data_IF_386537632619
#
_entry.id   IF_386537632619
#
_cell.length_a   1.000
_cell.length_b   1.000
_cell.length_c   1.000
_cell.angle_alpha   90.00
_cell.angle_beta   90.00
_cell.angle_gamma   90.00
#
_symmetry.space_group_name_H-M   'P 1'
#
loop_
_entity.id
_entity.type
_entity.pdbx_description
1 polymer ?
#
# COMPACT_ATOMS: atom_id res chain seq x y z
N UNK A 1 6.26 -5.34 9.47
CA UNK A 1 5.20 -4.91 10.61
C UNK A 1 3.64 -4.52 10.24
N UNK A 2 2.89 -5.82 11.10
CA UNK A 2 1.47 -5.36 10.54
C UNK A 2 0.84 -4.14 11.12
N UNK A 3 -0.34 -4.31 10.08
CA UNK A 3 -1.23 -3.11 10.83
C UNK A 3 -2.20 -3.32 11.89
N UNK A 4 -2.39 -2.84 13.22
CA UNK A 4 -3.55 -3.06 13.59
C UNK A 4 -4.86 -3.46 12.94
N UNK A 5 -6.27 -3.80 13.67
CA UNK A 5 -7.27 -4.14 13.43
C UNK A 5 -7.98 -2.41 12.86
N UNK A 6 -7.32 -1.35 14.00
CA UNK A 6 -8.39 -0.05 13.42
C UNK A 6 -7.47 0.76 12.27
N UNK A 7 -6.53 0.52 12.41
CA UNK A 7 -5.43 1.00 11.06
C UNK A 7 -5.97 0.42 9.97
N UNK A 8 -6.55 -0.90 9.80
CA UNK A 8 -6.90 -1.99 8.88
C UNK A 8 -8.54 -0.71 7.93
N UNK A 9 -9.02 -0.93 9.47
CA UNK A 9 -10.45 -0.39 8.89
C UNK A 9 -10.59 0.85 8.65
N UNK A 10 -9.82 2.07 9.16
CA UNK A 10 -9.61 3.60 8.48
C UNK A 10 -9.23 3.37 7.04
N UNK A 11 -8.36 2.36 6.34
CA UNK A 11 -7.65 2.54 5.25
C UNK A 11 -9.05 1.77 4.21
N UNK A 12 -9.11 1.05 4.91
CA UNK A 12 -10.05 -0.01 3.87
C UNK A 12 -11.37 1.39 3.52
N UNK A 13 -12.09 1.96 4.74
CA UNK A 13 -12.94 3.06 4.70
C UNK A 13 -12.45 4.15 3.72
N UNK A 14 -11.45 4.79 4.18
CA UNK A 14 -10.96 5.85 3.61
C UNK A 14 -10.51 5.52 1.33
N UNK A 15 -10.34 4.08 1.18
CA UNK A 15 -9.86 3.60 -0.05
C UNK A 15 -10.83 3.02 -1.03
N UNK A 16 -11.82 2.10 -0.22
CA UNK A 16 -13.07 1.44 -0.35
C UNK A 16 -13.64 2.07 -1.65
N UNK A 17 -13.89 0.99 -2.93
CA UNK A 17 -14.43 1.75 -3.81
C UNK A 17 -16.29 1.42 -4.09
N UNK A 18 -16.63 0.54 -2.98
CA UNK A 18 -18.10 0.62 -2.16
C UNK A 18 -17.91 0.11 -1.33
N UNK A 19 -19.20 0.55 -0.47
CA UNK A 19 -19.19 0.12 1.15
C UNK A 19 -19.49 -0.84 1.63
N UNK A 20 -19.11 -1.91 0.70
CA UNK A 20 -18.57 -3.31 1.27
C UNK A 20 -17.53 -3.59 0.72
N UNK A 21 -16.65 -3.25 -0.23
CA UNK A 21 -15.21 -3.08 -0.31
C UNK A 21 -14.29 -3.56 0.47
N UNK A 22 -13.75 -4.68 0.85
CA UNK A 22 -12.47 -5.22 1.86
C UNK A 22 -11.29 -5.18 1.28
N UNK A 23 -11.33 -4.86 0.23
CA UNK A 23 -10.27 -6.03 -0.83
C UNK A 23 -9.56 -5.30 -2.36
N UNK A 24 -10.69 -4.63 -2.67
CA UNK A 24 -10.00 -3.68 -3.72
C UNK A 24 -8.63 -3.36 -4.34
N UNK A 25 -8.18 -3.02 -5.50
CA UNK A 25 -6.97 -2.99 -5.62
C UNK A 25 -6.12 -1.38 -5.20
N UNK A 26 -7.46 -0.50 -4.99
CA UNK A 26 -6.93 0.69 -4.51
C UNK A 26 -7.09 0.26 -2.83
N UNK A 27 -7.84 -0.41 -2.20
CA UNK A 27 -7.67 -0.69 -0.91
C UNK A 27 -6.23 -1.27 -0.35
N UNK A 28 -5.68 -2.23 -0.90
CA UNK A 28 -5.13 -3.38 -1.25
C UNK A 28 -3.60 -2.38 -1.38
N UNK A 29 -3.48 -1.76 -2.14
CA UNK A 29 -2.30 -0.25 -2.40
C UNK A 29 -2.16 0.77 -1.08
N UNK A 30 -3.32 1.06 -0.70
CA UNK A 30 -3.37 1.51 0.78
C UNK A 30 -2.63 1.00 2.08
N UNK A 31 -3.39 0.15 2.10
CA UNK A 31 -2.53 -1.08 3.30
C UNK A 31 -0.81 -1.40 2.63
N UNK A 32 -0.64 -1.49 1.55
CA UNK A 32 0.49 -1.86 1.61
C UNK A 32 1.52 -0.71 1.41
N UNK A 33 1.12 0.65 1.20
CA UNK A 33 1.83 1.64 1.09
C UNK A 33 2.08 2.11 2.92
N UNK A 34 1.10 1.90 3.70
CA UNK A 34 1.14 2.46 5.26
C UNK A 34 1.85 1.36 5.53
N UNK A 35 2.38 0.10 4.83
CA UNK A 35 3.03 -0.72 5.59
C UNK A 35 4.60 -0.71 5.44
N UNK A 36 4.66 -0.31 4.09
CA UNK A 36 6.07 -0.09 3.30
C UNK A 36 6.35 1.47 4.02
N UNK A 37 5.64 2.21 4.02
CA UNK A 37 6.15 3.58 5.13
C UNK A 37 6.75 3.16 6.63
N UNK A 38 5.71 2.19 7.50
CA UNK A 38 6.05 1.74 8.67
C UNK A 38 7.51 1.06 8.77
N UNK A 39 7.85 0.23 8.08
CA UNK A 39 9.22 -0.52 7.86
C UNK A 39 10.08 -0.11 7.20
N UNK A 40 9.74 0.81 6.15
CA UNK A 40 11.38 1.86 6.09
C UNK A 40 11.13 2.55 7.35
N UNK A 41 10.39 3.46 8.03
CA UNK A 41 11.02 3.83 9.29
C UNK A 41 11.67 3.06 10.25
N UNK A 42 11.11 1.83 10.47
CA UNK A 42 11.81 0.58 10.81
C UNK A 42 12.97 0.65 10.97
N UNK A 43 13.12 0.11 9.60
CA UNK A 43 14.26 -0.05 8.74
C UNK A 43 15.95 0.81 8.85
N UNK A 44 15.18 2.33 9.24
CA UNK A 44 16.48 2.79 9.66
C UNK A 44 17.20 3.11 10.75
N UNK A 45 16.67 2.05 11.51
CA UNK A 45 17.61 1.77 12.90
C UNK A 45 17.72 0.29 13.11
N UNK A 46 17.35 -0.23 12.22
CA UNK A 46 17.53 -1.61 11.60
C UNK A 46 18.15 -1.96 10.89
N UNK A 47 19.45 -1.51 10.47
CA UNK A 47 20.55 -1.75 9.17
C UNK A 47 20.52 -3.01 8.64
N UNK A 48 20.35 -3.97 9.82
CA UNK A 48 20.83 -5.41 9.94
C UNK A 48 20.14 -6.41 9.69
N UNK A 49 18.50 -6.21 9.82
CA UNK A 49 17.37 -6.43 9.56
C UNK A 49 17.20 -7.07 8.16
N UNK A 50 17.91 -8.14 7.40
CA UNK A 50 17.77 -8.16 6.12
C UNK A 50 16.63 -8.94 5.72
N UNK A 51 16.70 -9.73 6.95
CA UNK A 51 14.50 -10.46 6.17
C UNK A 51 13.94 -9.67 5.94
N UNK A 52 13.90 -8.71 6.66
CA UNK A 52 12.61 -7.39 7.30
C UNK A 52 12.71 -6.50 5.83
N UNK A 53 13.93 -6.70 5.50
CA UNK A 53 14.42 -5.39 3.89
C UNK A 53 14.22 -6.32 2.66
N UNK A 54 13.74 -7.65 2.72
CA UNK A 54 13.50 -8.14 1.43
C UNK A 54 12.12 -8.59 1.91
N UNK A 55 11.36 -8.71 2.74
CA UNK A 55 10.10 -8.19 2.96
C UNK A 55 9.18 -6.83 2.21
N UNK A 56 10.29 -5.71 2.69
CA UNK A 56 9.91 -4.54 2.47
C UNK A 56 9.67 -4.50 0.60
N UNK A 57 10.66 -5.09 0.23
CA UNK A 57 11.20 -5.19 -1.57
C UNK A 57 10.38 -5.51 -1.82
N UNK A 58 9.64 -6.81 -1.57
CA UNK A 58 8.06 -7.87 -1.87
C UNK A 58 7.17 -6.88 -2.19
N UNK A 59 7.09 -6.53 -0.96
CA UNK A 59 5.54 -5.39 -0.68
C UNK A 59 6.02 -4.36 -1.40
N UNK A 60 6.62 -3.71 -2.10
CA UNK A 60 6.99 -2.61 -2.62
C UNK A 60 6.92 -3.02 -4.00
N UNK A 61 6.92 -4.40 -4.39
CA UNK A 61 6.80 -5.35 -5.84
C UNK A 61 5.55 -5.29 -6.12
N UNK A 62 5.00 -5.75 -5.16
CA UNK A 62 3.26 -5.85 -4.97
C UNK A 62 2.33 -5.07 -5.10
N UNK A 63 2.82 -3.69 -4.35
CA UNK A 63 2.40 -2.72 -4.88
C UNK A 63 2.41 -1.79 -6.41
N UNK A 64 3.62 -1.82 -7.21
CA UNK A 64 3.96 -1.87 -7.96
C UNK A 64 2.84 -2.25 -9.09
N UNK A 65 3.22 -3.62 -9.28
CA UNK A 65 2.03 -4.76 -10.02
C UNK A 65 0.32 -4.31 -10.12
N UNK A 66 0.06 -3.95 -8.43
CA UNK A 66 -1.33 -3.29 -7.91
C UNK A 66 -1.66 -2.11 -8.89
N UNK A 67 -0.53 -1.27 -8.87
CA UNK A 67 -0.86 -0.10 -9.29
C UNK A 67 -0.49 -0.36 -10.99
N UNK A 68 0.18 -0.54 -11.63
CA UNK A 68 0.21 -1.31 -13.22
C UNK A 68 -0.85 -1.63 -13.38
N UNK A 69 -1.94 -2.55 -12.85
CA UNK A 69 -3.31 -3.10 -13.04
C UNK A 69 -4.14 -2.00 -12.94
N UNK A 70 -3.82 -1.17 -12.30
CA UNK A 70 -5.20 -0.05 -12.05
C UNK A 70 -4.47 1.19 -13.24
N UNK A 71 -3.59 1.35 -13.69
CA UNK A 71 -3.67 1.80 -14.52
C UNK A 71 -4.08 1.13 -15.87
N UNK A 72 -3.73 0.33 -16.13
CA UNK A 72 -3.77 -0.77 -17.16
C UNK A 72 -5.90 -0.18 -17.60
N UNK A 73 -6.31 -0.78 -16.57
CA UNK A 73 -7.30 -0.54 -16.11
C UNK A 73 -8.26 0.21 -15.96
N UNK A 74 -7.86 1.35 -15.58
CA UNK A 74 -8.57 2.93 -15.40
C UNK A 74 -7.36 4.04 -14.62
N UNK A 75 -6.92 4.40 -15.87
CA UNK A 75 -5.82 5.61 -15.76
C UNK A 75 -6.13 6.72 -14.24
N UNK A 76 -7.92 7.15 -14.64
CA UNK A 76 -8.14 8.01 -13.35
C UNK A 76 -7.88 7.58 -12.42
N UNK A 77 -8.89 6.12 -12.02
CA UNK A 77 -8.35 5.70 -10.88
C UNK A 77 -7.18 5.57 -9.76
N UNK A 78 -6.27 5.19 -10.93
CA UNK A 78 -4.71 5.36 -10.79
C UNK A 78 -4.04 6.58 -10.46
N UNK A 79 -4.42 7.68 -11.01
CA UNK A 79 -4.02 8.71 -10.96
C UNK A 79 -4.46 9.44 -9.67
N UNK A 80 -5.36 9.20 -9.45
CA UNK A 80 -6.79 9.60 -7.80
C UNK A 80 -6.11 9.06 -7.05
N UNK A 81 -5.85 7.89 -7.20
CA UNK A 81 -5.04 6.66 -6.30
C UNK A 81 -3.76 7.14 -5.35
N UNK A 82 -2.92 7.80 -6.69
CA UNK A 82 -1.40 8.07 -6.10
C UNK A 82 -1.32 8.89 -6.27
N UNK A 83 -2.20 10.23 -6.54
CA UNK A 83 -2.12 11.42 -5.49
C UNK A 83 -2.83 11.31 -4.31
N UNK A 84 -3.75 10.89 -3.70
CA UNK A 84 -4.38 10.59 -2.85
C UNK A 84 -3.19 10.23 -1.72
N UNK A 85 -2.24 8.79 -1.99
CA UNK A 85 -1.40 8.29 -1.28
C UNK A 85 -0.40 9.04 -0.85
N UNK A 86 -0.12 10.16 -2.19
CA UNK A 86 1.13 10.95 -2.05
C UNK A 86 2.69 10.19 -2.96
N UNK A 87 2.11 9.24 -3.36
CA UNK A 87 3.59 8.32 -3.98
C UNK A 87 3.74 8.17 -5.37
N UNK A 88 5.01 8.60 -5.86
CA UNK A 88 5.40 8.72 -7.08
C UNK A 88 5.52 7.34 -7.90
N UNK A 89 4.97 7.16 -9.12
CA UNK A 89 5.61 5.88 -9.91
C UNK A 89 4.46 4.63 -9.73
#
# INVERSE_FOLDING_TARGET
MSLDTAEKQKLIENHQVHPTDTGSAEVQVAMLSKRISKLSDHLQGNIHDFASRQGLLKMIGKRKRLLSYLKDKNVQKYQELVKKIGIRG
#
